data_IF_362619999196
#
_entry.id   IF_362619999196
#
_cell.length_a   1.000
_cell.length_b   1.000
_cell.length_c   1.000
_cell.angle_alpha   90.00
_cell.angle_beta   90.00
_cell.angle_gamma   90.00
#
_symmetry.space_group_name_H-M   'P 1'
#
loop_
_entity.id
_entity.type
_entity.pdbx_description
1 polymer ?
#
# COMPACT_ATOMS: atom_id res chain seq x y z
N UNK A 1 -31.36 6.03 8.12
CA UNK A 1 -30.77 7.26 7.86
C UNK A 1 -29.46 6.83 6.91
N UNK A 2 -29.00 7.28 5.61
CA UNK A 2 -27.87 6.74 4.86
C UNK A 2 -27.00 7.61 5.63
N UNK A 3 -25.79 7.53 5.31
CA UNK A 3 -24.63 8.89 5.92
C UNK A 3 -24.43 8.89 4.26
N UNK A 4 -24.49 10.36 3.26
CA UNK A 4 -24.19 11.01 2.67
C UNK A 4 -22.14 11.11 2.86
N UNK A 5 -21.40 10.63 1.81
CA UNK A 5 -20.31 10.84 2.56
C UNK A 5 -19.96 12.09 2.06
N UNK A 6 -19.45 12.67 2.86
CA UNK A 6 -19.28 14.45 2.82
C UNK A 6 -18.39 14.35 1.76
N UNK A 7 -17.82 15.11 0.80
CA UNK A 7 -16.48 15.76 -0.18
C UNK A 7 -16.02 16.74 1.09
N UNK A 8 -15.35 16.10 2.13
CA UNK A 8 -14.08 16.95 2.84
C UNK A 8 -13.08 17.40 2.09
N UNK A 9 -12.98 18.57 1.46
CA UNK A 9 -11.77 18.56 0.40
C UNK A 9 -11.58 20.06 0.15
N UNK A 10 -12.33 21.29 0.39
CA UNK A 10 -11.71 22.79 -0.06
C UNK A 10 -10.93 23.23 1.50
N UNK A 11 -9.98 24.09 0.89
CA UNK A 11 -9.43 24.58 1.63
C UNK A 11 -10.13 25.49 2.93
N UNK A 12 -10.49 25.07 4.35
CA UNK A 12 -10.98 26.12 5.10
C UNK A 12 -11.98 25.66 6.05
N UNK A 13 -12.44 24.24 5.59
CA UNK A 13 -13.68 23.69 6.44
C UNK A 13 -12.97 23.00 7.45
N UNK A 14 -13.00 23.32 9.07
CA UNK A 14 -12.51 22.20 9.88
C UNK A 14 -12.94 20.88 9.92
N UNK A 15 -12.14 19.85 9.82
CA UNK A 15 -12.90 18.19 10.08
C UNK A 15 -14.02 18.11 10.94
N UNK A 16 -14.58 17.42 10.93
CA UNK A 16 -15.39 17.14 11.83
C UNK A 16 -14.82 16.66 13.33
N UNK A 17 -15.48 16.85 13.90
CA UNK A 17 -15.10 15.94 15.32
C UNK A 17 -15.72 15.05 15.62
N UNK A 18 -15.04 13.73 15.27
CA UNK A 18 -16.47 12.35 15.75
C UNK A 18 -16.72 12.11 16.78
N UNK A 19 -15.39 12.08 17.38
CA UNK A 19 -15.07 12.01 18.90
C UNK A 19 -16.92 12.78 19.61
N UNK A 20 -16.72 14.14 19.31
CA UNK A 20 -17.91 15.13 19.47
C UNK A 20 -19.09 14.95 19.01
N UNK A 21 -19.21 14.61 18.06
CA UNK A 21 -20.58 14.57 17.03
C UNK A 21 -21.36 13.19 17.36
N UNK A 22 -20.27 12.09 17.52
CA UNK A 22 -20.78 10.86 18.07
C UNK A 22 -20.95 10.39 19.59
N UNK A 23 -20.49 11.37 20.43
CA UNK A 23 -20.71 11.13 21.79
C UNK A 23 -19.50 9.73 22.03
N UNK A 24 -18.71 9.84 21.81
CA UNK A 24 -17.27 8.59 21.90
C UNK A 24 -16.19 9.21 22.03
N UNK A 25 -15.95 8.52 23.44
CA UNK A 25 -14.48 8.45 23.89
C UNK A 25 -13.54 7.91 23.44
N UNK A 26 -11.80 7.97 23.43
CA UNK A 26 -11.11 7.14 22.81
C UNK A 26 -11.07 5.69 23.12
N UNK A 27 -11.41 4.96 24.78
CA UNK A 27 -11.81 3.92 25.21
C UNK A 27 -13.04 3.21 24.10
N UNK A 28 -14.21 4.17 24.14
CA UNK A 28 -15.17 3.10 23.38
C UNK A 28 -14.93 2.56 22.12
N UNK A 29 -13.55 3.77 21.38
CA UNK A 29 -13.32 4.06 20.03
C UNK A 29 -12.29 1.91 20.50
N UNK A 30 -11.67 2.15 21.33
CA UNK A 30 -10.40 0.97 21.15
C UNK A 30 -11.63 -0.30 21.72
N UNK A 31 -12.89 -0.44 22.22
CA UNK A 31 -13.39 -1.51 22.63
C UNK A 31 -14.25 -1.69 21.30
N UNK A 32 -14.63 -0.77 20.32
CA UNK A 32 -15.34 -1.46 19.01
C UNK A 32 -14.42 -2.01 17.92
N UNK A 33 -12.93 -1.13 18.26
CA UNK A 33 -11.82 -2.22 17.30
C UNK A 33 -11.99 -3.43 17.72
N UNK A 34 -11.49 -3.52 18.94
CA UNK A 34 -11.35 -4.74 19.58
C UNK A 34 -12.31 -5.59 19.61
N UNK A 35 -13.32 -5.24 19.41
CA UNK A 35 -14.46 -6.30 19.11
C UNK A 35 -14.51 -6.94 17.95
N UNK A 36 -14.26 -5.65 16.81
CA UNK A 36 -14.39 -6.12 15.21
C UNK A 36 -13.00 -6.15 14.82
N UNK A 37 -12.36 -6.98 14.16
CA UNK A 37 -11.02 -7.62 13.52
C UNK A 37 -10.89 -6.89 12.20
N UNK A 38 -12.32 -6.96 11.41
CA UNK A 38 -12.42 -6.69 10.02
C UNK A 38 -11.94 -4.82 10.48
N UNK A 39 -12.55 -4.29 11.18
CA UNK A 39 -12.80 -3.14 10.93
C UNK A 39 -11.06 -2.81 11.91
N UNK A 40 -10.35 -3.52 12.72
CA UNK A 40 -9.12 -3.53 13.18
C UNK A 40 -8.06 -3.03 11.72
N UNK A 41 -8.53 -4.20 11.15
CA UNK A 41 -7.81 -4.43 9.77
C UNK A 41 -7.71 -3.14 8.53
N UNK A 42 -9.04 -2.69 8.09
CA UNK A 42 -8.78 -1.74 7.83
C UNK A 42 -9.07 -0.49 7.86
N UNK A 43 -8.97 -0.33 8.97
CA UNK A 43 -8.49 1.03 9.90
C UNK A 43 -6.91 1.17 9.46
N UNK A 44 -6.14 0.38 10.25
CA UNK A 44 -4.91 -0.19 10.21
C UNK A 44 -4.35 0.60 9.14
N UNK A 45 -4.83 -0.01 7.54
CA UNK A 45 -4.59 0.20 6.34
C UNK A 45 -4.85 1.78 6.17
N UNK A 46 -5.57 2.68 6.78
CA UNK A 46 -5.65 4.44 6.31
C UNK A 46 -4.74 4.61 7.51
N UNK A 47 -4.34 4.25 8.26
CA UNK A 47 -3.86 4.45 9.37
C UNK A 47 -2.02 4.84 8.71
N UNK A 48 -1.82 3.67 8.06
CA UNK A 48 -0.80 2.90 8.03
C UNK A 48 -0.23 4.61 6.26
N UNK A 49 -1.45 4.49 5.32
CA UNK A 49 -1.39 5.19 4.35
C UNK A 49 -1.45 6.97 4.86
N UNK A 50 -1.87 7.16 5.87
CA UNK A 50 -2.05 8.61 6.64
C UNK A 50 -0.47 8.90 7.30
N UNK A 51 0.14 7.81 7.59
CA UNK A 51 1.49 7.95 7.83
C UNK A 51 2.41 8.13 7.01
N UNK A 52 2.60 7.18 6.03
CA UNK A 52 3.26 7.55 4.62
C UNK A 52 2.84 8.19 4.47
N UNK A 53 1.82 9.21 4.30
CA UNK A 53 1.88 10.24 3.37
C UNK A 53 2.07 11.87 4.45
N UNK A 54 2.76 11.28 5.44
CA UNK A 54 2.94 12.34 6.54
C UNK A 54 4.75 12.27 6.91
N UNK A 55 4.67 10.94 6.99
CA UNK A 55 6.53 10.56 6.69
C UNK A 55 7.40 10.95 5.71
N UNK A 56 7.17 10.53 4.36
CA UNK A 56 7.73 10.25 3.16
C UNK A 56 6.97 11.75 2.13
N UNK A 57 5.34 11.27 1.96
CA UNK A 57 5.43 11.85 0.86
C UNK A 57 5.02 13.30 1.07
N UNK A 58 5.11 14.52 2.43
CA UNK A 58 4.72 15.59 2.46
C UNK A 58 6.74 16.19 2.63
N UNK A 59 7.53 15.38 2.25
CA UNK A 59 8.83 15.90 2.44
C UNK A 59 9.17 16.60 1.23
N UNK A 60 10.14 17.41 1.23
CA UNK A 60 10.81 18.14 -0.16
C UNK A 60 11.32 17.99 -0.91
N UNK A 61 10.62 18.15 -2.47
CA UNK A 61 10.66 17.26 -3.52
C UNK A 61 9.59 16.68 -4.32
N UNK A 62 8.70 16.26 -3.75
CA UNK A 62 7.29 15.19 -3.58
C UNK A 62 6.25 16.90 -3.64
N UNK A 63 5.63 16.84 -4.61
CA UNK A 63 4.58 17.52 -4.95
C UNK A 63 3.57 16.81 -5.52
N UNK A 64 1.73 17.19 -5.67
CA UNK A 64 0.41 17.09 -6.63
C UNK A 64 0.08 15.96 -5.83
N UNK A 65 0.63 15.35 -4.62
CA UNK A 65 0.19 14.45 -3.92
C UNK A 65 -1.55 14.32 -3.62
N UNK A 66 -1.65 13.09 -4.17
CA UNK A 66 -3.37 13.20 -4.49
C UNK A 66 -3.64 11.25 -4.52
N UNK A 67 -5.03 11.29 -4.15
CA UNK A 67 -5.53 9.55 -4.24
C UNK A 67 -5.56 9.31 -5.81
N UNK A 68 -5.16 8.59 -6.83
CA UNK A 68 -5.91 7.86 -7.89
C UNK A 68 -7.55 7.71 -7.66
N UNK A 69 -8.18 8.25 -8.65
CA UNK A 69 -10.23 8.42 -8.69
C UNK A 69 -10.31 7.30 -9.63
N UNK A 70 -11.47 7.04 -8.08
CA UNK A 70 -11.89 5.49 -8.41
C UNK A 70 -12.49 4.72 -10.20
N UNK A 71 -12.43 5.90 -10.95
CA UNK A 71 -13.30 5.71 -11.77
C UNK A 71 -12.11 5.42 -13.16
N UNK A 72 -10.60 5.97 -12.62
CA UNK A 72 -9.82 6.00 -13.91
C UNK A 72 -8.73 4.11 -13.53
N UNK A 73 -9.38 3.24 -13.70
CA UNK A 73 -8.69 2.18 -13.91
C UNK A 73 -7.37 2.04 -14.69
N UNK A 74 -7.06 2.86 -15.00
CA UNK A 74 -5.31 3.05 -15.70
C UNK A 74 -4.95 2.63 -15.09
N UNK A 75 -4.79 3.58 -13.61
CA UNK A 75 -3.70 3.79 -12.76
C UNK A 75 -3.77 3.43 -11.37
N UNK A 76 -2.92 2.45 -11.02
CA UNK A 76 -3.24 1.94 -9.56
C UNK A 76 -2.38 2.59 -8.45
N UNK A 77 -2.58 2.01 -7.54
CA UNK A 77 -2.04 3.10 -6.23
C UNK A 77 -2.60 3.42 -5.40
N UNK A 78 -2.34 3.62 -3.88
CA UNK A 78 -3.17 4.68 -3.10
C UNK A 78 -3.27 6.18 -2.84
N UNK A 79 -1.88 6.22 -3.69
CA UNK A 79 -1.54 7.95 -3.94
C UNK A 79 -0.59 7.64 -5.36
N UNK A 80 -0.58 9.08 -6.32
CA UNK A 80 -0.22 9.73 -7.17
C UNK A 80 0.72 10.77 -6.65
N UNK A 81 1.57 11.26 -6.64
CA UNK A 81 2.53 12.09 -6.74
C UNK A 81 3.41 12.46 -7.67
N UNK A 82 3.87 13.57 -7.57
CA UNK A 82 5.25 13.96 -8.22
C UNK A 82 6.45 14.11 -7.95
N UNK A 83 7.42 13.76 -8.40
CA UNK A 83 8.90 14.03 -7.56
C UNK A 83 9.78 14.31 -9.09
N UNK A 84 10.43 15.22 -8.74
CA UNK A 84 11.70 15.60 -9.80
C UNK A 84 11.17 15.74 -11.67
N UNK A 85 9.47 15.94 -11.68
CA UNK A 85 8.94 16.42 -12.78
C UNK A 85 8.24 14.98 -12.78
N UNK A 86 8.90 14.45 -12.52
CA UNK A 86 7.96 12.50 -12.87
C UNK A 86 6.81 12.14 -11.91
N UNK A 87 5.85 11.45 -12.51
CA UNK A 87 4.33 11.34 -11.96
C UNK A 87 4.62 9.79 -11.83
N UNK A 88 4.72 9.55 -10.06
CA UNK A 88 4.22 8.08 -9.90
C UNK A 88 3.57 7.62 -8.89
N UNK A 89 2.99 6.47 -8.92
CA UNK A 89 2.21 5.87 -8.13
C UNK A 89 3.15 4.83 -7.19
N UNK A 90 2.31 5.05 -5.81
CA UNK A 90 2.71 4.08 -4.99
C UNK A 90 1.67 3.18 -3.68
N UNK A 91 1.51 2.10 -3.78
CA UNK A 91 0.59 1.02 -3.29
C UNK A 91 1.29 0.69 -1.86
N UNK A 92 0.37 0.71 -0.76
CA UNK A 92 0.36 0.57 0.29
C UNK A 92 -0.25 -0.56 1.03
N UNK A 93 0.64 -1.53 1.62
CA UNK A 93 0.81 -3.11 2.56
C UNK A 93 1.14 -2.78 4.12
N UNK A 94 0.45 -3.40 4.86
CA UNK A 94 0.86 -3.09 6.01
C UNK A 94 0.94 -4.95 6.37
N UNK A 95 2.16 -5.30 6.92
CA UNK A 95 2.60 -6.60 7.40
C UNK A 95 1.22 -6.69 8.60
N UNK A 96 0.91 -8.53 7.89
CA UNK A 96 0.35 -9.38 8.89
C UNK A 96 0.80 -9.57 10.04
N UNK A 97 0.14 -9.07 11.07
CA UNK A 97 0.85 -8.87 12.09
C UNK A 97 1.09 -10.30 12.92
N UNK A 98 -0.29 -10.85 13.16
CA UNK A 98 -0.31 -13.13 13.43
C UNK A 98 1.45 -13.46 12.84
N UNK A 99 1.51 -12.86 11.34
CA UNK A 99 2.43 -13.54 10.83
C UNK A 99 3.84 -13.02 11.05
N UNK A 100 3.90 -11.93 11.71
CA UNK A 100 5.61 -11.56 12.45
C UNK A 100 6.15 -12.76 13.62
N UNK A 101 7.41 -12.84 13.22
CA UNK A 101 8.20 -13.38 14.47
C UNK A 101 9.48 -12.80 14.76
N UNK A 102 9.81 -12.51 16.15
CA UNK A 102 11.15 -12.02 16.29
C UNK A 102 12.31 -13.51 15.80
N UNK A 103 13.42 -12.91 14.45
CA UNK A 103 14.31 -14.47 14.76
C UNK A 103 15.32 -13.89 14.98
N UNK A 104 16.55 -14.39 16.11
CA UNK A 104 18.13 -13.61 16.44
C UNK A 104 17.41 -12.46 16.91
N UNK A 105 18.53 -11.54 16.67
CA UNK A 105 18.16 -9.84 16.72
C UNK A 105 17.16 -9.00 15.55
N UNK A 106 16.53 -10.09 15.04
CA UNK A 106 16.17 -9.28 13.70
C UNK A 106 14.41 -9.97 13.73
N UNK A 107 13.68 -9.43 12.39
CA UNK A 107 12.42 -10.07 12.44
C UNK A 107 12.01 -10.94 11.24
N UNK A 108 11.63 -11.60 11.21
CA UNK A 108 10.43 -12.07 9.63
C UNK A 108 9.44 -11.88 9.49
N UNK A 109 8.20 -11.21 8.65
CA UNK A 109 7.19 -10.93 8.34
C UNK A 109 6.24 -11.51 7.06
N UNK A 110 5.19 -11.70 7.10
CA UNK A 110 4.11 -11.57 5.48
C UNK A 110 3.76 -10.82 5.42
N UNK A 111 3.46 -10.13 4.56
CA UNK A 111 2.18 -9.14 3.99
C UNK A 111 1.37 -9.45 2.52
N UNK A 112 0.05 -8.98 2.49
CA UNK A 112 -0.84 -9.24 1.12
C UNK A 112 -0.40 -8.53 0.68
N UNK A 113 -0.46 -8.73 -0.91
CA UNK A 113 0.12 -7.53 -1.79
C UNK A 113 -0.70 -8.21 -3.27
N UNK A 114 -1.97 -8.42 -2.72
CA UNK A 114 -3.35 -8.54 -4.10
C UNK A 114 -4.55 -7.36 -3.60
N UNK A 115 -5.35 -7.47 -4.27
CA UNK A 115 -6.42 -6.37 -4.52
C UNK A 115 -7.30 -7.27 -3.00
N UNK A 116 -8.46 -6.69 -2.75
CA UNK A 116 -9.29 -6.98 -2.18
C UNK A 116 -10.24 -8.04 -2.49
N UNK A 117 -10.69 -7.90 -3.97
CA UNK A 117 -11.72 -9.31 -4.60
C UNK A 117 -10.99 -9.55 -6.20
N UNK A 118 -11.74 -10.67 -5.94
CA UNK A 118 -11.16 -10.91 -7.45
C UNK A 118 -11.58 -9.90 -8.81
N UNK A 119 -10.73 -9.92 -9.97
CA UNK A 119 -11.13 -9.14 -10.24
C UNK A 119 -11.03 -9.59 -12.18
N UNK A 120 -11.58 -9.18 -13.23
CA UNK A 120 -10.58 -9.72 -14.77
C UNK A 120 -9.67 -8.47 -14.50
N UNK A 121 -8.31 -9.17 -14.81
CA UNK A 121 -7.41 -8.02 -15.84
C UNK A 121 -7.01 -8.36 -17.02
N UNK A 122 -6.61 -7.68 -17.72
CA UNK A 122 -5.73 -7.57 -18.74
C UNK A 122 -4.58 -7.80 -18.71
N UNK A 123 -3.61 -8.57 -19.05
CA UNK A 123 -2.63 -8.93 -19.01
C UNK A 123 -1.58 -7.98 -20.21
N UNK A 124 -0.04 -8.10 -20.14
CA UNK A 124 0.58 -7.54 -21.58
C UNK A 124 0.62 -7.79 -22.65
N UNK A 125 0.26 -9.77 -22.34
CA UNK A 125 0.46 -10.48 -23.84
C UNK A 125 -1.22 -10.13 -24.60
N UNK A 126 -2.73 -9.65 -23.92
CA UNK A 126 -3.75 -9.29 -23.80
C UNK A 126 -4.69 -10.35 -23.51
N UNK A 127 -3.88 -11.08 -22.77
CA UNK A 127 -4.96 -12.50 -21.96
C UNK A 127 -5.80 -11.61 -21.05
N UNK A 128 -6.82 -12.21 -20.75
CA UNK A 128 -7.70 -11.44 -19.62
C UNK A 128 -7.88 -12.78 -18.70
N UNK A 129 -7.58 -12.52 -17.34
CA UNK A 129 -7.65 -13.43 -16.39
C UNK A 129 -8.54 -13.16 -14.89
N UNK A 130 -9.24 -13.77 -14.60
CA UNK A 130 -9.67 -13.10 -13.77
C UNK A 130 -8.97 -14.05 -12.20
N UNK A 131 -8.65 -12.55 -11.25
CA UNK A 131 -7.44 -12.85 -10.25
C UNK A 131 -8.09 -11.72 -9.54
N UNK A 132 -7.30 -12.21 -8.21
CA UNK A 132 -7.16 -10.94 -7.08
C UNK A 132 -5.63 -10.36 -7.22
N UNK A 133 -4.89 -11.22 -7.58
CA UNK A 133 -3.27 -10.76 -8.21
C UNK A 133 -2.98 -9.19 -8.53
N UNK A 134 -2.11 -8.45 -8.00
CA UNK A 134 -1.79 -7.29 -8.94
C UNK A 134 -0.92 -7.57 -10.31
N UNK A 135 -1.05 -6.73 -11.01
CA UNK A 135 -0.54 -6.78 -12.59
C UNK A 135 0.95 -6.19 -12.33
N UNK A 136 2.12 -6.75 -12.58
CA UNK A 136 3.29 -5.91 -12.74
C UNK A 136 3.12 -5.15 -13.24
N UNK A 137 3.55 -3.97 -12.85
CA UNK A 137 3.86 -2.62 -13.32
C UNK A 137 2.45 -2.01 -13.16
N UNK A 138 1.59 -2.20 -12.25
CA UNK A 138 0.12 -1.91 -12.45
C UNK A 138 0.51 -0.32 -11.45
N UNK A 139 1.27 -0.59 -10.58
CA UNK A 139 2.21 0.81 -9.89
C UNK A 139 3.40 0.55 -10.26
N UNK A 140 4.06 1.65 -9.40
CA UNK A 140 5.18 2.17 -9.58
C UNK A 140 6.21 1.86 -8.23
N UNK A 141 6.01 1.97 -7.34
CA UNK A 141 6.19 1.79 -6.18
C UNK A 141 5.77 0.92 -4.73
N UNK A 142 6.10 -0.35 -4.29
CA UNK A 142 4.96 -0.59 -3.08
C UNK A 142 5.64 0.20 -1.81
N UNK A 143 4.77 0.25 -0.70
CA UNK A 143 5.48 0.76 0.33
C UNK A 143 4.93 -0.47 1.76
N UNK A 144 5.89 -1.25 2.29
CA UNK A 144 5.09 -1.92 3.32
C UNK A 144 5.12 -1.19 4.66
N UNK A 145 4.24 -1.06 5.30
CA UNK A 145 4.47 -0.49 6.75
C UNK A 145 5.00 -1.29 7.73
N UNK A 146 5.98 -1.78 8.61
CA UNK A 146 6.71 -2.66 9.32
C UNK A 146 6.34 -2.03 10.85
N UNK A 147 5.07 -1.15 10.69
CA UNK A 147 5.13 -0.83 12.88
C UNK A 147 4.92 -2.70 13.32
N UNK A 148 4.61 -3.93 12.87
CA UNK A 148 4.01 -4.56 13.68
C UNK A 148 5.60 -5.34 13.86
N UNK A 149 7.06 -5.25 13.66
CA UNK A 149 8.08 -5.04 13.95
C UNK A 149 8.61 -4.67 14.86
N UNK A 150 8.72 -3.33 15.06
CA UNK A 150 9.00 -2.45 15.70
C UNK A 150 8.46 -1.80 16.94
N UNK A 151 7.40 -1.49 16.80
CA UNK A 151 6.09 -0.77 16.79
C UNK A 151 6.53 0.60 16.66
N UNK A 152 7.31 1.17 15.30
CA UNK A 152 7.91 2.52 15.59
C UNK A 152 7.10 2.66 13.93
N UNK A 153 6.53 3.77 13.26
CA UNK A 153 6.11 3.76 11.92
C UNK A 153 7.29 4.44 10.89
N UNK A 154 7.87 2.98 10.24
CA UNK A 154 8.92 3.00 9.58
C UNK A 154 8.62 1.97 8.52
N UNK A 155 9.14 2.41 7.06
CA UNK A 155 8.34 1.42 5.75
C UNK A 155 9.55 1.13 5.20
N UNK A 156 9.12 -0.16 4.13
CA UNK A 156 9.90 -0.60 3.44
C UNK A 156 9.65 -0.56 1.74
N UNK A 157 10.22 -0.17 1.13
CA UNK A 157 9.79 0.32 -0.22
C UNK A 157 10.21 -0.64 -1.21
N UNK A 158 9.59 -0.97 -2.19
CA UNK A 158 10.24 -2.11 -3.59
C UNK A 158 9.92 -1.41 -4.52
N UNK A 159 10.37 -1.88 -5.92
CA UNK A 159 9.91 -1.18 -7.10
C UNK A 159 8.68 -2.27 -7.50
N UNK A 160 7.75 -1.95 -7.81
CA UNK A 160 6.69 -3.50 -8.06
C UNK A 160 7.40 -4.38 -9.29
N UNK A 161 8.07 -3.40 -9.85
CA UNK A 161 8.74 -4.94 -10.95
C UNK A 161 9.80 -5.46 -10.30
N UNK A 162 10.44 -5.50 -9.78
CA UNK A 162 11.44 -6.30 -8.45
C UNK A 162 10.63 -7.30 -7.68
N UNK A 163 9.44 -7.30 -7.58
CA UNK A 163 8.82 -8.01 -6.27
C UNK A 163 7.98 -9.60 -7.13
N UNK A 164 8.49 -10.55 -6.01
CA UNK A 164 8.24 -11.96 -6.74
C UNK A 164 6.92 -12.25 -7.44
N UNK A 165 6.68 -12.77 -8.37
CA UNK A 165 5.86 -13.44 -9.40
C UNK A 165 5.17 -13.90 -8.88
N UNK A 166 3.74 -14.50 -9.24
CA UNK A 166 3.04 -15.74 -8.90
C UNK A 166 3.40 -16.60 -9.55
N UNK A 167 3.43 -18.04 -8.11
CA UNK A 167 3.87 -19.08 -8.63
C UNK A 167 2.47 -20.23 -8.69
N UNK A 168 1.32 -19.72 -8.86
CA UNK A 168 0.14 -20.36 -8.36
C UNK A 168 -0.43 -21.30 -9.86
N UNK A 169 -0.16 -22.96 -9.72
CA UNK A 169 -0.42 -23.87 -10.53
C UNK A 169 -1.72 -23.48 -11.42
N UNK A 170 -2.74 -22.76 -11.16
CA UNK A 170 -3.73 -22.79 -12.15
C UNK A 170 -3.55 -21.09 -13.29
N UNK A 171 -2.27 -20.80 -13.06
CA UNK A 171 -2.21 -19.94 -13.68
C UNK A 171 -0.97 -20.61 -14.69
N UNK A 172 -0.93 -20.19 -16.12
CA UNK A 172 0.45 -20.70 -16.86
C UNK A 172 1.20 -19.80 -16.65
N UNK A 173 2.49 -20.74 -16.80
CA UNK A 173 4.06 -19.92 -16.65
C UNK A 173 3.95 -18.74 -17.52
N UNK A 174 3.14 -18.05 -18.42
CA UNK A 174 2.74 -17.11 -19.24
C UNK A 174 2.45 -15.87 -18.53
N UNK A 175 1.02 -16.50 -17.77
CA UNK A 175 0.73 -15.36 -16.62
C UNK A 175 1.25 -15.31 -15.70
N UNK A 176 2.05 -16.31 -15.03
CA UNK A 176 2.86 -15.88 -13.78
C UNK A 176 3.86 -14.67 -13.73
N UNK A 177 4.27 -14.48 -14.95
CA UNK A 177 5.39 -13.37 -15.21
C UNK A 177 4.60 -12.23 -14.97
N UNK A 178 3.15 -12.20 -15.52
CA UNK A 178 3.02 -10.58 -15.27
C UNK A 178 2.14 -10.35 -13.80
N UNK A 179 1.51 -11.42 -13.08
CA UNK A 179 1.08 -11.42 -12.06
C UNK A 179 2.06 -11.71 -10.47
N UNK A 180 1.86 -10.30 -9.65
CA UNK A 180 2.46 -10.28 -8.62
C UNK A 180 2.07 -11.91 -7.50
N UNK A 181 2.73 -12.51 -6.47
CA UNK A 181 2.78 -13.04 -5.61
C UNK A 181 2.14 -12.61 -4.51
N UNK A 182 0.50 -12.89 -4.64
CA UNK A 182 -0.19 -12.65 -3.42
C UNK A 182 0.51 -12.21 -1.76
N UNK A 183 1.25 -13.06 -1.27
CA UNK A 183 1.76 -13.67 -0.09
C UNK A 183 3.37 -13.02 -0.03
N UNK A 184 3.54 -12.23 0.72
CA UNK A 184 5.45 -12.17 0.23
C UNK A 184 5.68 -12.12 2.00
N UNK A 185 6.97 -12.19 1.58
CA UNK A 185 7.77 -12.57 3.23
C UNK A 185 8.70 -10.78 2.94
N UNK A 186 8.92 -10.45 4.09
CA UNK A 186 10.07 -9.73 4.54
C UNK A 186 10.85 -9.66 5.72
N UNK A 187 12.16 -8.94 5.90
CA UNK A 187 12.98 -9.75 7.45
C UNK A 187 13.18 -8.13 7.56
N UNK A 188 13.75 -8.21 8.82
CA UNK A 188 14.21 -7.00 9.66
C UNK A 188 15.47 -7.64 10.12
N UNK A 189 16.93 -7.36 9.99
CA UNK A 189 16.34 -5.51 8.42
C UNK A 189 16.41 -6.23 7.12
N UNK A 190 16.25 -5.44 6.33
CA UNK A 190 15.60 -5.13 4.83
C UNK A 190 16.44 -6.13 4.36
N UNK A 191 15.66 -6.92 2.99
CA UNK A 191 16.71 -8.18 2.08
C UNK A 191 15.85 -7.41 1.00
N UNK A 192 17.12 -7.41 -0.13
CA UNK A 192 16.24 -7.05 -1.77
C UNK A 192 15.03 -7.91 -1.55
N UNK A 193 14.40 -7.40 -2.22
CA UNK A 193 14.15 -6.16 -3.11
C UNK A 193 13.76 -5.00 -2.48
N UNK A 194 14.03 -4.71 -1.15
CA UNK A 194 13.44 -4.51 -0.04
C UNK A 194 14.65 -3.06 0.49
N UNK A 195 14.51 -1.89 0.29
CA UNK A 195 14.86 -0.77 0.83
C UNK A 195 13.87 0.14 2.17
N UNK A 196 14.94 1.24 3.04
CA UNK A 196 14.42 1.80 3.87
C UNK A 196 13.91 3.62 2.90
N UNK A 197 14.67 3.37 1.81
CA UNK A 197 15.02 4.55 1.04
C UNK A 197 13.93 4.93 0.17
N UNK A 198 13.13 5.44 -0.17
CA UNK A 198 11.78 6.15 -0.86
C UNK A 198 12.75 6.56 -1.99
N UNK A 199 13.46 7.46 -1.86
CA UNK A 199 14.09 8.43 -3.20
C UNK A 199 14.79 7.89 -3.76
N UNK A 200 15.98 7.21 -3.18
CA UNK A 200 16.76 6.07 -3.89
C UNK A 200 16.49 5.66 -4.92
N UNK A 201 14.84 4.83 -4.53
CA UNK A 201 13.91 4.11 -5.49
C UNK A 201 13.06 4.96 -6.79
N UNK A 202 12.95 5.91 -6.37
CA UNK A 202 12.41 7.20 -7.34
C UNK A 202 13.85 7.46 -8.23
N UNK A 203 14.71 7.78 -8.21
CA UNK A 203 16.06 8.29 -8.38
C UNK A 203 16.24 6.85 -9.48
N UNK A 204 16.26 6.14 -8.65
CA UNK A 204 16.61 4.67 -10.19
C UNK A 204 15.19 4.51 -11.13
N UNK A 205 14.54 4.67 -11.12
CA UNK A 205 13.05 4.63 -11.49
C UNK A 205 12.93 5.76 -12.62
N UNK A 206 13.70 7.35 -12.54
CA UNK A 206 13.60 7.83 -13.28
C UNK A 206 14.70 7.56 -14.27
N UNK A 207 15.93 7.09 -13.72
CA UNK A 207 16.80 6.74 -14.49
C UNK A 207 16.95 4.81 -15.75
N UNK A 208 15.74 4.64 -14.84
CA UNK A 208 15.47 3.62 -16.20
C UNK A 208 14.15 3.81 -17.02
N UNK A 209 13.57 4.76 -16.71
CA UNK A 209 12.34 5.82 -17.81
C UNK A 209 13.32 7.05 -18.60
N UNK A 210 14.16 7.23 -18.27
CA UNK A 210 15.09 8.04 -19.06
C UNK A 210 16.12 7.56 -20.16
N UNK A 211 16.58 6.05 -19.75
CA UNK A 211 17.55 5.44 -20.30
C UNK A 211 16.82 4.50 -21.52
#
# INVERSE_FOLDING_TARGET
MLFQPGSYGSAGESLPDYFKEWDLTPEEINEIIAENPPVLSTLFGYVAEYKLKKIWLSRSGITDVSRPRAHDRKKKGDFQFKYRGHIFTIEVKSLDAPKVRRVGEGFVGTFQCNASDSREVTLPNGDKVTTNCLVVGEFDVLAVNLFAFRREWCFAFAKNRDLPRSTWYKYTPEQQKYLLKSSMKITWPLEPPFTDDLFKLLDELIQERDG
#
